data_IF_025081599851
#
_entry.id   IF_025081599851
#
_cell.length_a   1.000
_cell.length_b   1.000
_cell.length_c   1.000
_cell.angle_alpha   90.00
_cell.angle_beta   90.00
_cell.angle_gamma   90.00
#
_symmetry.space_group_name_H-M   'P 1'
#
loop_
_entity.id
_entity.type
_entity.pdbx_description
1 polymer ?
#
# COMPACT_ATOMS: atom_id res chain seq x y z
N UNK A 1 23.41 8.25 -0.78
CA UNK A 1 23.79 7.67 0.83
C UNK A 1 24.91 6.72 0.81
N UNK A 2 25.65 6.72 1.62
CA UNK A 2 26.84 5.92 1.74
C UNK A 2 26.15 4.43 2.56
N UNK A 3 27.02 3.24 1.83
CA UNK A 3 26.80 2.15 3.00
C UNK A 3 26.74 1.73 4.50
N UNK A 4 27.61 2.10 5.08
CA UNK A 4 27.38 2.55 6.45
C UNK A 4 26.11 3.34 6.96
N UNK A 5 25.80 4.18 6.30
CA UNK A 5 24.24 5.24 6.65
C UNK A 5 23.36 4.10 6.36
N UNK A 6 23.42 3.20 5.15
CA UNK A 6 22.20 2.40 4.95
C UNK A 6 22.47 1.27 6.05
N UNK A 7 23.41 0.54 6.34
CA UNK A 7 23.06 -0.62 7.19
C UNK A 7 22.81 0.14 8.62
N UNK A 8 23.00 1.57 8.63
CA UNK A 8 22.37 1.83 10.07
C UNK A 8 20.75 1.67 9.97
N UNK A 9 20.30 1.55 8.66
CA UNK A 9 18.70 1.98 8.65
C UNK A 9 17.88 0.33 8.02
N UNK A 10 18.96 -0.34 7.64
CA UNK A 10 18.32 -1.60 7.57
C UNK A 10 17.83 -2.47 8.78
N UNK A 11 18.40 -2.27 9.96
CA UNK A 11 17.96 -2.93 11.30
C UNK A 11 16.47 -2.44 11.87
N UNK A 12 16.39 -1.52 11.46
CA UNK A 12 14.91 -0.79 11.60
C UNK A 12 13.69 -1.26 10.62
N UNK A 13 14.45 -0.77 9.60
CA UNK A 13 13.28 -1.33 8.38
C UNK A 13 12.85 -3.23 8.62
N UNK A 14 14.32 -3.71 9.14
CA UNK A 14 13.78 -5.15 9.35
C UNK A 14 12.99 -5.46 10.39
N UNK A 15 13.29 -4.71 11.58
CA UNK A 15 12.09 -4.74 12.44
C UNK A 15 10.52 -3.77 12.55
N UNK A 16 10.52 -3.31 11.72
CA UNK A 16 8.94 -2.51 11.07
C UNK A 16 8.28 -3.98 9.77
N UNK A 17 9.31 -4.34 9.43
CA UNK A 17 8.71 -4.98 8.82
C UNK A 17 8.52 -6.98 9.27
N UNK A 18 8.97 -7.25 9.80
CA UNK A 18 9.10 -8.39 11.23
C UNK A 18 7.87 -7.86 11.90
N UNK A 19 7.76 -6.93 12.48
CA UNK A 19 6.17 -6.40 13.20
C UNK A 19 5.14 -6.65 12.21
N UNK A 20 4.95 -5.99 11.17
CA UNK A 20 3.55 -5.99 9.68
C UNK A 20 3.46 -7.51 9.65
N UNK A 21 4.67 -8.46 9.39
CA UNK A 21 4.64 -9.59 8.81
C UNK A 21 3.84 -10.62 9.76
N UNK A 22 4.47 -10.17 10.83
CA UNK A 22 4.19 -11.08 12.37
C UNK A 22 2.63 -10.70 12.36
N UNK A 23 2.16 -9.60 12.89
CA UNK A 23 0.83 -9.48 13.24
C UNK A 23 -0.76 -9.66 12.58
N UNK A 24 -0.25 -10.12 11.32
CA UNK A 24 -0.79 -10.27 10.13
C UNK A 24 -1.18 -11.55 9.75
N UNK A 25 -0.09 -12.63 10.24
CA UNK A 25 -0.01 -14.19 9.94
C UNK A 25 -0.04 -14.28 8.31
N UNK A 26 0.05 -15.46 7.88
CA UNK A 26 -0.08 -16.32 6.92
C UNK A 26 -1.16 -15.87 6.07
N UNK A 27 -1.09 -15.29 4.58
CA UNK A 27 -2.60 -15.15 3.83
C UNK A 27 -2.87 -16.54 3.40
N UNK A 28 -4.43 -17.16 3.76
CA UNK A 28 -4.30 -17.88 2.66
C UNK A 28 -5.94 -17.68 2.08
N UNK A 29 -5.83 -17.87 0.40
CA UNK A 29 -7.25 -17.82 -0.25
C UNK A 29 -7.37 -18.51 -0.92
N UNK A 30 -8.60 -18.73 -1.39
CA UNK A 30 -9.70 -19.97 -2.54
C UNK A 30 -9.22 -19.38 -3.97
N UNK A 31 -9.18 -18.19 -3.58
CA UNK A 31 -9.15 -17.33 -5.42
C UNK A 31 -7.56 -17.68 -5.69
N UNK A 32 -6.71 -16.25 -5.28
CA UNK A 32 -5.55 -16.81 -5.31
C UNK A 32 -4.27 -17.20 -4.90
N UNK A 33 -3.66 -17.70 -5.42
CA UNK A 33 -1.74 -18.21 -4.23
C UNK A 33 -1.16 -16.62 -3.61
N UNK A 34 -2.08 -16.46 -3.18
CA UNK A 34 -1.32 -14.55 -2.26
C UNK A 34 -0.04 -14.53 -2.10
N UNK A 35 0.17 -16.04 -1.21
CA UNK A 35 1.89 -15.82 -0.59
C UNK A 35 2.95 -16.44 -1.94
N UNK A 36 2.38 -16.80 -2.23
CA UNK A 36 3.27 -17.39 -3.93
C UNK A 36 3.44 -16.34 -4.02
N UNK A 37 2.84 -15.37 -4.90
CA UNK A 37 2.54 -14.55 -6.07
C UNK A 37 3.22 -13.35 -5.12
N UNK A 38 3.13 -13.08 -3.77
CA UNK A 38 3.59 -11.84 -2.88
C UNK A 38 5.35 -12.02 -3.36
N UNK A 39 5.79 -13.34 -2.40
CA UNK A 39 7.03 -14.12 -3.19
C UNK A 39 7.39 -13.27 -4.40
N UNK A 40 6.38 -14.06 -5.85
CA UNK A 40 7.27 -13.31 -7.05
C UNK A 40 7.34 -12.05 -7.17
N UNK A 41 6.42 -11.28 -6.62
CA UNK A 41 6.88 -9.30 -6.45
C UNK A 41 7.90 -9.09 -5.77
N UNK A 42 8.56 -9.91 -4.94
CA UNK A 42 9.67 -9.42 -4.01
C UNK A 42 10.52 -9.46 -5.22
N UNK A 43 10.63 -10.31 -5.82
CA UNK A 43 12.26 -10.70 -6.56
C UNK A 43 11.98 -9.83 -7.49
N UNK A 44 11.14 -9.70 -8.45
CA UNK A 44 10.37 -8.52 -9.48
C UNK A 44 10.87 -7.24 -8.82
N UNK A 45 10.54 -6.86 -8.11
CA UNK A 45 10.72 -5.72 -7.25
C UNK A 45 12.13 -5.81 -7.24
N UNK A 46 13.08 -6.67 -6.61
CA UNK A 46 14.15 -6.64 -6.30
C UNK A 46 15.32 -6.21 -7.96
N UNK A 47 14.46 -6.70 -8.90
CA UNK A 47 15.03 -6.51 -9.99
C UNK A 47 14.75 -5.30 -10.86
N UNK A 48 13.54 -4.61 -11.00
CA UNK A 48 12.91 -3.56 -11.85
C UNK A 48 12.84 -2.30 -10.97
N UNK A 49 12.98 -2.46 -9.48
CA UNK A 49 12.15 -1.16 -8.66
C UNK A 49 13.54 0.14 -8.67
N UNK A 50 15.13 -0.15 -8.59
CA UNK A 50 16.03 0.87 -8.98
C UNK A 50 15.46 1.52 -10.16
N UNK A 51 15.63 0.78 -11.45
CA UNK A 51 15.23 1.71 -12.56
C UNK A 51 13.98 1.99 -12.66
N UNK A 52 12.93 2.02 -12.07
CA UNK A 52 12.07 3.10 -11.97
C UNK A 52 12.27 4.58 -11.31
N UNK A 53 12.34 4.01 -10.26
CA UNK A 53 12.72 5.40 -8.70
C UNK A 53 14.06 6.61 -9.68
N UNK A 54 14.94 5.47 -10.16
CA UNK A 54 16.33 6.16 -11.28
C UNK A 54 15.30 7.24 -12.14
N UNK A 55 14.28 6.40 -13.21
CA UNK A 55 14.13 7.27 -13.95
C UNK A 55 12.81 8.80 -13.32
N UNK A 56 12.24 8.24 -12.22
CA UNK A 56 11.29 9.02 -11.72
C UNK A 56 12.23 10.31 -10.61
N UNK A 57 13.17 10.02 -10.37
CA UNK A 57 14.60 10.91 -9.57
C UNK A 57 14.91 11.88 -10.55
N UNK A 58 15.02 11.80 -11.98
CA UNK A 58 15.16 12.70 -13.33
C UNK A 58 14.43 13.86 -13.07
N UNK A 59 13.04 13.85 -12.98
CA UNK A 59 11.77 14.38 -13.09
C UNK A 59 11.39 15.55 -11.58
N UNK A 60 11.87 14.58 -10.24
CA UNK A 60 11.39 14.93 -9.49
C UNK A 60 12.07 14.79 -7.89
N UNK A 61 12.16 15.21 -7.13
CA UNK A 61 12.95 14.86 -5.54
C UNK A 61 11.65 14.04 -4.31
N UNK A 62 12.20 13.19 -3.68
CA UNK A 62 11.83 12.21 -2.73
C UNK A 62 11.24 13.42 -2.15
N UNK A 63 11.72 14.11 -1.40
CA UNK A 63 11.19 15.47 -0.63
C UNK A 63 10.18 15.78 -1.23
N UNK A 64 10.12 16.65 -2.60
CA UNK A 64 8.94 17.20 -3.09
C UNK A 64 7.74 16.21 -2.94
N UNK A 65 7.95 15.10 -3.22
CA UNK A 65 6.98 14.20 -3.50
C UNK A 65 6.31 14.17 -2.09
N UNK A 66 7.05 13.51 -1.37
CA UNK A 66 6.24 13.26 -0.11
C UNK A 66 5.53 14.43 0.55
N UNK A 67 6.09 15.84 0.94
CA UNK A 67 5.33 16.62 1.07
C UNK A 67 4.47 16.85 0.21
N UNK A 68 4.18 17.12 -0.89
CA UNK A 68 2.61 17.27 -1.96
C UNK A 68 1.75 16.29 -1.88
N UNK A 69 2.42 14.84 -1.53
CA UNK A 69 1.16 13.42 -1.28
C UNK A 69 0.80 13.29 -0.50
N UNK A 70 0.97 14.94 0.65
CA UNK A 70 -0.12 15.10 2.55
C UNK A 70 -1.43 15.76 2.08
N UNK A 71 -2.25 15.21 0.92
CA UNK A 71 -3.66 15.24 0.82
C UNK A 71 -4.63 13.99 0.88
N UNK A 72 -5.48 14.41 0.59
CA UNK A 72 -6.98 13.90 0.59
C UNK A 72 -6.74 12.91 -0.91
N UNK A 73 -6.89 11.63 -0.50
CA UNK A 73 -7.15 10.07 -1.78
C UNK A 73 -5.48 11.07 -2.53
N UNK A 74 -4.62 10.88 -2.05
CA UNK A 74 -2.84 11.11 -2.52
C UNK A 74 -2.90 9.61 -3.01
N UNK A 75 -2.43 8.87 -4.39
CA UNK A 75 -1.96 8.21 -4.89
C UNK A 75 -0.68 7.20 -3.82
N UNK A 76 0.33 8.72 -3.26
CA UNK A 76 1.24 8.32 -2.51
C UNK A 76 0.76 8.64 -1.46
N UNK A 77 1.01 7.47 -0.24
CA UNK A 77 0.21 7.48 0.87
C UNK A 77 1.30 6.22 1.54
N UNK A 78 0.96 6.63 3.12
CA UNK A 78 1.95 5.47 3.75
C UNK A 78 1.89 3.80 3.44
N UNK A 79 1.32 3.23 3.22
CA UNK A 79 1.64 1.96 2.41
C UNK A 79 2.19 1.93 1.37
N UNK A 80 2.00 2.90 0.52
CA UNK A 80 2.71 3.20 -0.86
C UNK A 80 4.33 3.41 -0.82
N UNK A 81 4.57 3.97 0.44
CA UNK A 81 5.62 4.34 0.73
C UNK A 81 6.22 3.41 1.62
N UNK A 82 5.69 2.58 2.42
CA UNK A 82 6.38 1.67 2.80
C UNK A 82 6.51 0.28 1.91
N UNK A 83 5.73 -0.19 0.75
CA UNK A 83 5.95 -1.05 -0.29
C UNK A 83 7.48 -0.59 -0.84
N UNK A 84 8.19 0.63 -0.91
CA UNK A 84 9.61 0.92 -1.54
C UNK A 84 10.15 -0.16 -0.92
N UNK A 85 10.50 -0.53 0.58
CA UNK A 85 11.43 -0.97 1.63
C UNK A 85 11.01 -2.30 1.99
N UNK A 86 9.55 -2.76 1.73
CA UNK A 86 8.76 -3.99 1.84
C UNK A 86 9.50 -5.24 0.88
N UNK A 87 9.10 -4.56 -0.45
CA UNK A 87 9.11 -5.42 -1.49
C UNK A 87 10.44 -5.68 -1.91
N UNK A 88 11.19 -4.53 -2.46
CA UNK A 88 13.00 -4.89 -2.17
C UNK A 88 13.61 -5.61 -1.37
N UNK A 89 13.42 -4.89 -0.09
CA UNK A 89 14.35 -5.48 0.57
C UNK A 89 13.99 -7.31 0.84
N UNK A 90 12.98 -7.37 0.76
CA UNK A 90 12.35 -8.71 1.07
C UNK A 90 12.73 -9.69 -0.28
N UNK A 91 12.91 -9.39 -1.25
CA UNK A 91 13.63 -9.71 -2.82
C UNK A 91 14.61 -10.22 -2.57
N UNK A 92 15.61 -8.75 -2.30
CA UNK A 92 17.12 -8.87 -1.92
C UNK A 92 17.42 -10.03 -0.83
N UNK A 93 16.47 -10.26 -0.08
CA UNK A 93 17.16 -11.27 1.37
C UNK A 93 16.77 -12.48 0.92
N UNK A 94 15.94 -12.92 -0.22
CA UNK A 94 15.10 -14.14 -0.37
C UNK A 94 16.92 -14.56 -1.76
N UNK A 95 17.05 -13.43 -2.29
CA UNK A 95 18.41 -13.57 -2.70
C UNK A 95 19.85 -14.45 -2.48
N UNK A 96 19.69 -13.24 -1.29
CA UNK A 96 21.14 -13.59 -0.25
C UNK A 96 20.69 -14.68 0.76
N UNK A 97 19.51 -15.30 0.98
CA UNK A 97 19.48 -16.64 1.44
C UNK A 97 19.72 -17.82 0.38
N UNK A 98 19.47 -17.66 -0.77
CA UNK A 98 19.27 -18.43 -1.58
C UNK A 98 21.02 -18.71 -2.12
N UNK A 99 22.20 -17.62 -1.66
CA UNK A 99 23.54 -17.72 -1.81
C UNK A 99 23.72 -17.88 -0.28
N UNK A 100 23.32 -18.85 0.73
CA UNK A 100 24.12 -19.46 1.31
C UNK A 100 23.86 -18.25 2.65
N UNK A 101 23.11 -16.87 1.98
CA UNK A 101 22.84 -16.32 3.30
C UNK A 101 23.92 -15.26 3.31
N UNK A 102 25.28 -15.24 2.67
CA UNK A 102 26.76 -14.31 2.43
C UNK A 102 26.02 -13.36 1.86
N UNK A 103 26.32 -11.76 2.29
CA UNK A 103 25.79 -10.68 1.99
C UNK A 103 26.82 -10.09 1.16
N UNK A 104 28.15 -11.08 0.85
CA UNK A 104 28.89 -10.42 -0.35
C UNK A 104 28.35 -11.51 -1.54
N UNK A 105 27.80 -12.17 -1.59
CA UNK A 105 27.24 -12.74 -2.87
C UNK A 105 26.51 -11.83 -3.83
N UNK A 106 25.61 -10.83 -2.88
CA UNK A 106 25.38 -9.62 -4.07
C UNK A 106 26.36 -8.72 -4.96
N UNK A 107 25.92 -8.90 -5.76
CA UNK A 107 27.16 -8.16 -6.87
C UNK A 107 27.21 -6.52 -6.45
N UNK A 108 28.11 -5.65 -6.53
CA UNK A 108 28.93 -4.49 -5.93
C UNK A 108 27.67 -3.72 -7.08
N UNK A 109 27.49 -3.51 -7.85
CA UNK A 109 26.23 -2.92 -8.35
C UNK A 109 24.81 -3.29 -7.52
N UNK A 110 24.49 -3.89 -7.46
CA UNK A 110 23.46 -4.22 -6.43
C UNK A 110 23.24 -3.81 -5.21
N UNK A 111 24.56 -3.65 -4.47
CA UNK A 111 24.63 -2.84 -3.56
C UNK A 111 24.50 -1.58 -3.45
N UNK A 112 24.88 -1.34 -4.30
CA UNK A 112 24.86 0.68 -4.65
C UNK A 112 23.10 1.21 -5.18
N UNK A 113 22.67 0.19 -6.03
CA UNK A 113 21.24 0.31 -6.29
C UNK A 113 20.06 0.53 -4.98
N UNK A 114 20.57 -0.88 -4.24
CA UNK A 114 20.19 -0.84 -2.69
C UNK A 114 20.33 0.74 -1.77
N UNK A 115 21.74 0.82 -1.48
CA UNK A 115 21.69 1.77 -1.45
C UNK A 115 20.67 3.35 -1.78
N UNK A 116 20.39 3.32 -2.78
CA UNK A 116 19.80 4.23 -3.46
C UNK A 116 18.07 4.20 -3.06
N UNK A 117 17.56 3.14 -3.36
CA UNK A 117 16.37 2.99 -2.82
C UNK A 117 16.08 3.36 -1.33
N UNK A 118 17.28 2.77 -0.50
CA UNK A 118 16.72 3.24 0.87
C UNK A 118 17.26 4.72 0.66
N UNK A 119 18.03 5.42 -0.15
CA UNK A 119 18.45 6.91 0.67
C UNK A 119 16.59 7.67 -0.13
N UNK A 120 16.19 6.63 -1.31
CA UNK A 120 14.88 7.55 -1.81
C UNK A 120 14.12 7.57 -1.23
N UNK A 121 13.46 6.75 -0.52
CA UNK A 121 12.80 5.61 0.74
C UNK A 121 12.81 6.84 2.13
N UNK A 122 14.22 7.13 2.49
CA UNK A 122 14.37 8.04 4.06
C UNK A 122 14.01 9.36 3.53
N UNK A 123 14.34 9.77 2.27
CA UNK A 123 13.84 11.08 2.48
C UNK A 123 12.56 11.15 1.65
N UNK A 124 11.85 10.37 1.08
CA UNK A 124 10.05 10.39 0.57
C UNK A 124 9.97 10.36 2.53
N UNK A 125 9.70 9.38 2.85
CA UNK A 125 8.87 8.94 4.02
C UNK A 125 9.63 10.08 5.03
N UNK A 126 10.33 10.51 5.36
CA UNK A 126 10.86 11.71 6.45
C UNK A 126 10.22 13.40 5.93
N UNK A 127 10.06 13.27 4.74
CA UNK A 127 9.21 14.19 4.47
C UNK A 127 7.72 14.70 4.16
N UNK A 128 7.13 12.74 4.34
CA UNK A 128 5.81 12.50 4.55
C UNK A 128 5.44 12.32 5.89
N UNK A 129 5.75 11.92 6.15
CA UNK A 129 5.61 11.49 8.37
C UNK A 129 5.90 12.90 8.87
N UNK A 130 4.95 13.35 9.67
CA UNK A 130 4.98 14.86 10.47
C UNK A 130 6.67 14.30 11.35
N UNK A 131 7.32 15.29 11.68
CA UNK A 131 8.68 15.33 12.68
C UNK A 131 9.71 14.13 12.21
N UNK A 132 10.00 14.40 10.61
CA UNK A 132 10.87 13.29 9.63
C UNK A 132 10.84 11.76 10.16
N UNK A 133 9.88 11.40 10.70
CA UNK A 133 9.66 9.78 11.18
C UNK A 133 9.28 9.52 9.50
N UNK A 134 9.62 8.14 9.20
CA UNK A 134 9.67 7.17 8.23
C UNK A 134 8.68 5.90 8.31
N UNK A 135 7.98 5.72 8.97
CA UNK A 135 6.68 4.71 9.17
C UNK A 135 5.71 5.05 9.79
N UNK A 136 4.82 4.75 10.33
CA UNK A 136 3.38 4.63 10.83
C UNK A 136 3.74 4.29 12.43
N UNK A 137 4.52 2.91 12.23
CA UNK A 137 5.32 2.50 13.18
C UNK A 137 6.25 3.22 14.35
N UNK A 138 6.38 4.22 13.36
CA UNK A 138 7.73 5.44 13.96
C UNK A 138 6.35 6.19 14.74
N UNK A 139 5.41 6.76 14.19
CA UNK A 139 4.67 7.96 14.79
C UNK A 139 3.20 7.67 15.56
N UNK A 140 3.66 6.06 16.49
CA UNK A 140 2.98 5.91 17.49
C UNK A 140 1.48 5.05 17.19
N UNK A 141 1.46 4.56 15.72
CA UNK A 141 0.37 4.16 15.53
C UNK A 141 -0.63 5.24 14.37
N UNK A 142 0.08 6.41 14.70
CA UNK A 142 -0.55 7.47 13.66
C UNK A 142 -0.33 7.52 12.77
N UNK A 143 -1.28 7.47 11.52
CA UNK A 143 -0.96 7.95 9.91
C UNK A 143 -1.47 9.48 9.99
N UNK A 144 -0.65 10.01 10.00
CA UNK A 144 -1.10 11.42 9.51
C UNK A 144 -0.47 12.40 8.59
N UNK A 145 -2.10 11.81 7.26
CA UNK A 145 -1.40 11.80 5.92
C UNK A 145 -1.46 13.86 5.88
N UNK A 146 -2.34 14.36 6.58
CA UNK A 146 -2.90 15.44 6.04
C UNK A 146 -2.41 17.04 7.27
N UNK A 147 -2.41 18.08 6.36
CA UNK A 147 -2.17 19.32 7.17
C UNK A 147 -3.22 19.57 8.03
N UNK A 148 -2.73 20.71 8.92
CA UNK A 148 -4.16 21.34 9.97
C UNK A 148 -5.15 21.89 9.08
N UNK A 149 -4.41 22.36 7.97
CA UNK A 149 -5.61 23.00 7.33
C UNK A 149 -6.31 22.94 6.75
N UNK A 150 -5.77 21.66 5.99
CA UNK A 150 -7.26 20.46 4.84
C UNK A 150 -8.32 19.52 6.20
N UNK A 151 -7.41 19.76 7.33
CA UNK A 151 -8.58 18.96 8.61
C UNK A 151 -9.73 20.41 9.03
N UNK A 152 -9.29 21.24 9.00
CA UNK A 152 -10.34 22.43 9.19
C UNK A 152 -11.02 22.72 7.83
N UNK A 153 -10.59 22.13 6.87
CA UNK A 153 -11.91 22.35 5.56
C UNK A 153 -12.57 21.31 5.79
N UNK A 154 -11.97 20.20 5.66
CA UNK A 154 -12.76 19.27 5.91
C UNK A 154 -13.65 18.95 7.48
N UNK A 155 -13.90 19.52 8.64
CA UNK A 155 -14.82 19.62 9.85
C UNK A 155 -15.55 20.89 9.26
N UNK A 156 -16.07 21.34 8.66
CA UNK A 156 -16.94 22.53 7.80
C UNK A 156 -17.45 21.55 6.86
N UNK A 157 -16.95 20.51 6.54
CA UNK A 157 -18.14 19.60 5.21
C UNK A 157 -18.68 18.82 6.11
N UNK A 158 -18.07 18.44 7.55
CA UNK A 158 -18.90 17.15 8.05
C UNK A 158 -20.55 17.54 8.34
N UNK A 159 -21.45 16.27 8.17
CA UNK A 159 -22.65 16.73 8.02
C UNK A 159 -22.99 15.67 9.10
N UNK A 160 -23.72 15.97 10.28
CA UNK A 160 -24.44 15.19 11.28
C UNK A 160 -25.45 14.09 10.70
N UNK A 161 -25.40 12.94 11.05
CA UNK A 161 -25.93 11.87 10.79
C UNK A 161 -26.96 10.73 11.42
N UNK A 162 -27.67 10.38 11.03
CA UNK A 162 -28.04 9.43 12.09
C UNK A 162 -27.68 7.49 12.12
N UNK A 163 -27.73 6.92 13.28
CA UNK A 163 -27.51 5.70 12.92
C UNK A 163 -27.35 4.72 12.26
N UNK A 164 -28.71 5.06 11.67
CA UNK A 164 -29.22 3.96 10.10
C UNK A 164 -28.23 4.68 9.03
N UNK A 165 -27.88 6.06 9.13
CA UNK A 165 -27.11 6.26 7.69
C UNK A 165 -26.04 5.54 8.20
N UNK A 166 -24.99 5.94 9.04
CA UNK A 166 -23.87 5.87 9.26
C UNK A 166 -23.67 4.32 9.18
N UNK A 167 -24.86 2.84 9.48
CA UNK A 167 -24.71 1.78 9.01
C UNK A 167 -25.09 1.60 7.52
N UNK A 168 -25.34 2.71 6.49
CA UNK A 168 -25.74 2.49 5.17
C UNK A 168 -24.52 2.76 4.40
N UNK A 169 -24.03 3.95 5.03
CA UNK A 169 -22.41 4.63 4.64
C UNK A 169 -21.75 3.50 4.93
N UNK A 170 -21.19 2.78 5.91
CA UNK A 170 -20.08 1.78 6.24
C UNK A 170 -20.44 0.71 5.31
N UNK A 171 -21.75 0.44 4.57
CA UNK A 171 -22.04 -1.02 4.34
C UNK A 171 -21.54 -0.81 2.79
N UNK A 172 -21.93 0.68 2.57
CA UNK A 172 -21.07 0.96 0.85
C UNK A 172 -19.90 1.19 0.63
N UNK A 173 -19.21 1.77 1.70
CA UNK A 173 -17.65 2.06 1.64
C UNK A 173 -17.04 0.07 1.84
N UNK A 174 -17.47 -0.39 2.51
CA UNK A 174 -17.01 -2.10 2.66
C UNK A 174 -17.49 -2.61 1.53
N UNK A 175 -18.80 -2.34 0.84
CA UNK A 175 -18.31 -3.42 -0.42
C UNK A 175 -17.85 -2.75 -1.17
N UNK A 176 -17.20 -1.69 -1.31
CA UNK A 176 -16.24 -0.70 -2.28
C UNK A 176 -14.86 -0.92 -2.09
N UNK A 177 -14.83 -1.48 -0.85
CA UNK A 177 -13.51 -2.32 -0.22
C UNK A 177 -13.13 -3.33 -0.68
N UNK A 178 -14.24 -4.57 -0.52
CA UNK A 178 -14.10 -5.85 -1.16
C UNK A 178 -14.08 -5.78 -2.93
N UNK A 179 -14.76 -5.24 -3.35
CA UNK A 179 -14.32 -4.73 -4.87
C UNK A 179 -12.64 -4.14 -5.25
N UNK A 180 -12.68 -3.39 -4.68
CA UNK A 180 -10.83 -3.05 -4.49
C UNK A 180 -10.28 -4.17 -4.60
N UNK A 181 -10.29 -4.74 -3.75
CA UNK A 181 -9.16 -5.73 -2.75
C UNK A 181 -9.44 -7.00 -4.07
N UNK A 182 -10.74 -7.40 -4.27
CA UNK A 182 -10.50 -8.17 -5.82
C UNK A 182 -9.89 -7.95 -6.86
N UNK A 183 -10.14 -6.41 -7.23
CA UNK A 183 -10.14 -6.25 -8.34
C UNK A 183 -7.93 -5.50 -8.49
N UNK A 184 -7.73 -5.84 -7.43
CA UNK A 184 -5.95 -5.46 -6.69
C UNK A 184 -5.79 -7.14 -6.49
N UNK A 185 -6.61 -8.30 -7.20
CA UNK A 185 -5.99 -9.71 -7.07
C UNK A 185 -5.79 -9.94 -5.59
N UNK A 186 -6.72 -9.72 -4.39
CA UNK A 186 -6.76 -9.55 -3.12
C UNK A 186 -5.56 -9.15 -1.90
N UNK A 187 -5.17 -7.42 -2.55
CA UNK A 187 -4.41 -7.04 -2.33
C UNK A 187 -4.56 -5.25 -1.93
N UNK A 188 -4.46 -5.20 -0.95
CA UNK A 188 -5.14 -3.56 -0.52
C UNK A 188 -4.41 -2.38 -0.88
N UNK A 189 -3.57 -2.13 -2.20
CA UNK A 189 -3.21 -1.34 -2.90
C UNK A 189 -3.85 0.08 -3.05
N UNK A 190 -5.11 -0.30 -3.17
CA UNK A 190 -6.03 1.14 -3.24
C UNK A 190 -6.62 1.80 -2.21
N UNK A 191 -6.60 0.52 -1.23
CA UNK A 191 -7.09 1.38 0.40
C UNK A 191 -6.26 1.95 1.36
N UNK A 192 -6.51 3.32 1.39
CA UNK A 192 -5.69 3.99 2.51
C UNK A 192 -6.66 4.64 4.04
N UNK A 193 -6.70 3.95 4.98
CA UNK A 193 -7.34 4.49 6.15
C UNK A 193 -6.00 5.53 6.99
N UNK A 194 -6.44 6.51 7.25
CA UNK A 194 -5.90 7.72 8.22
C UNK A 194 -5.97 8.62 8.88
N UNK A 195 -5.54 8.75 10.23
CA UNK A 195 -5.50 9.72 10.90
C UNK A 195 -4.90 8.57 12.13
N UNK A 196 -5.46 8.96 13.85
CA UNK A 196 -6.63 9.65 14.04
C UNK A 196 -5.98 11.44 13.82
N UNK A 197 -7.31 12.00 13.67
CA UNK A 197 -7.07 13.75 13.86
C UNK A 197 -7.74 13.92 15.06
N UNK A 198 -7.37 14.41 16.28
CA UNK A 198 -7.90 15.22 17.29
C UNK A 198 -8.77 16.29 16.80
N UNK A 199 -10.09 16.38 16.93
CA UNK A 199 -10.61 17.63 16.14
C UNK A 199 -11.59 17.99 17.51
N UNK A 200 -11.69 17.54 18.77
CA UNK A 200 -12.45 18.00 19.59
C UNK A 200 -12.73 17.12 21.25
N UNK A 201 -13.31 17.12 22.48
CA UNK A 201 -12.70 16.41 23.25
C UNK A 201 -13.78 14.93 23.04
N UNK A 202 -12.54 14.13 23.23
CA UNK A 202 -13.28 12.61 22.66
C UNK A 202 -13.65 12.49 21.43
N UNK A 203 -13.59 13.18 20.77
CA UNK A 203 -13.75 12.86 18.57
C UNK A 203 -12.33 13.19 18.17
N UNK A 204 -12.61 12.25 17.71
CA UNK A 204 -11.41 11.99 16.21
C UNK A 204 -12.04 12.06 15.27
N UNK A 205 -11.41 12.41 14.53
CA UNK A 205 -11.51 12.57 12.28
C UNK A 205 -10.54 11.21 11.95
N UNK A 206 -11.08 10.12 11.23
CA UNK A 206 -10.25 9.19 10.24
C UNK A 206 -10.88 9.48 9.31
N UNK A 207 -10.24 8.98 7.81
CA UNK A 207 -10.58 8.83 6.93
C UNK A 207 -10.42 7.21 6.48
N UNK A 208 -11.35 6.83 5.64
CA UNK A 208 -11.28 5.63 4.53
C UNK A 208 -11.28 6.34 3.08
N UNK A 209 -9.90 5.82 2.70
CA UNK A 209 -10.08 6.63 1.00
C UNK A 209 -9.50 4.85 0.24
N UNK A 210 -10.39 5.04 -1.09
CA UNK A 210 -10.54 4.18 -2.10
C UNK A 210 -10.09 4.72 -3.49
N UNK A 211 -8.90 4.23 -4.09
CA UNK A 211 -8.10 4.60 -5.24
C UNK A 211 -8.38 4.21 -6.48
N UNK A 212 -8.60 4.36 -7.54
CA UNK A 212 -8.97 3.46 -8.64
C UNK A 212 -9.52 2.61 -9.03
N UNK A 213 -10.62 3.14 -8.92
CA UNK A 213 -11.63 2.63 -9.00
C UNK A 213 -12.30 2.80 -10.42
N UNK A 214 -12.95 1.88 -11.34
CA UNK A 214 -13.25 1.96 -12.60
C UNK A 214 -14.50 2.56 -12.78
N UNK A 215 -14.18 3.95 -13.46
CA UNK A 215 -15.14 4.68 -13.84
C UNK A 215 -15.60 4.84 -15.59
N UNK A 216 -15.32 4.25 -16.06
CA UNK A 216 -15.52 3.68 -17.53
C UNK A 216 -13.86 4.77 -18.26
N UNK A 217 -13.21 5.17 -17.63
CA UNK A 217 -12.12 5.74 -18.09
C UNK A 217 -10.97 4.70 -18.66
N UNK A 218 -9.48 4.67 -18.35
CA UNK A 218 -8.43 4.27 -18.77
C UNK A 218 -8.27 2.87 -17.49
N UNK A 219 -8.68 1.62 -17.34
CA UNK A 219 -8.08 1.19 -16.34
C UNK A 219 -7.17 0.66 -15.32
N UNK A 220 -7.09 0.60 -14.50
CA UNK A 220 -5.97 0.71 -13.21
C UNK A 220 -5.21 -0.45 -14.12
N UNK A 221 -5.56 -1.86 -14.13
CA UNK A 221 -5.14 -2.68 -14.61
C UNK A 221 -5.93 -3.69 -15.68
N UNK A 222 -5.66 -4.27 -16.79
CA UNK A 222 -6.38 -4.85 -18.11
C UNK A 222 -7.20 -5.61 -17.78
N UNK A 223 -8.00 -6.18 -16.27
CA UNK A 223 -8.63 -6.57 -15.81
C UNK A 223 -9.76 -5.66 -14.83
N UNK A 224 -9.27 -4.27 -14.89
CA UNK A 224 -10.44 -3.47 -14.18
C UNK A 224 -11.44 -2.85 -14.77
N UNK A 225 -11.57 -3.24 -15.81
CA UNK A 225 -12.50 -3.11 -16.83
C UNK A 225 -13.66 -3.68 -16.69
N UNK A 226 -14.74 -3.50 -16.23
CA UNK A 226 -16.05 -3.87 -16.08
C UNK A 226 -17.21 -3.10 -17.00
N UNK A 227 -17.76 -3.91 -17.06
CA UNK A 227 -19.56 -3.21 -17.92
C UNK A 227 -20.31 -1.83 -17.06
N UNK A 228 -19.43 -2.55 -15.37
CA UNK A 228 -20.52 -1.18 -14.40
C UNK A 228 -19.21 -0.26 -14.48
N UNK A 229 -19.69 0.87 -14.03
CA UNK A 229 -18.56 1.91 -14.06
C UNK A 229 -19.39 3.05 -13.04
N UNK A 230 -18.19 2.93 -11.75
CA UNK A 230 -18.49 4.23 -10.38
C UNK A 230 -18.81 5.19 -11.24
N UNK A 231 -19.37 6.27 -10.62
CA UNK A 231 -19.78 7.68 -10.94
C UNK A 231 -17.98 8.54 -10.73
N UNK A 232 -17.54 8.11 -9.99
CA UNK A 232 -15.69 8.49 -9.90
C UNK A 232 -14.66 7.49 -9.70
N UNK A 233 -13.26 7.64 -9.73
CA UNK A 233 -11.87 6.66 -10.26
C UNK A 233 -11.72 6.45 -8.89
N UNK A 234 -12.36 7.42 -7.79
CA UNK A 234 -11.91 7.58 -6.60
C UNK A 234 -13.01 8.06 -5.32
N UNK A 235 -12.88 7.62 -3.97
CA UNK A 235 -13.70 8.18 -2.99
C UNK A 235 -13.44 7.96 -1.58
N UNK A 236 -13.22 9.34 -0.59
CA UNK A 236 -12.92 9.53 0.40
C UNK A 236 -14.17 9.33 1.00
N UNK A 237 -13.87 8.66 2.41
CA UNK A 237 -15.15 9.29 3.64
C UNK A 237 -14.43 9.90 5.37
N UNK A 238 -14.89 10.90 5.02
CA UNK A 238 -14.31 11.18 6.70
C UNK A 238 -15.08 10.70 7.57
N UNK A 239 -14.84 10.03 8.92
CA UNK A 239 -16.04 9.70 9.87
C UNK A 239 -15.56 10.83 11.27
N UNK A 240 -16.29 11.48 11.67
CA UNK A 240 -16.47 12.10 12.54
C UNK A 240 -16.40 10.75 13.98
N UNK A 241 -15.78 10.96 14.95
CA UNK A 241 -16.40 9.47 15.85
C UNK A 241 -15.78 10.14 17.15
N UNK A 242 -16.99 9.71 18.05
CA UNK A 242 -17.07 10.33 19.50
C UNK A 242 -16.68 8.47 20.32
N UNK A 243 -15.49 8.99 20.99
CA UNK A 243 -15.65 8.06 22.40
C UNK A 243 -14.25 6.80 21.86
N UNK A 244 -13.73 6.61 20.48
CA UNK A 244 -13.53 5.80 19.83
C UNK A 244 -11.83 5.92 19.85
N UNK A 245 -10.92 4.98 19.69
CA UNK A 245 -9.35 5.03 19.88
C UNK A 245 -8.98 4.39 18.73
N UNK A 246 -8.23 4.84 17.67
CA UNK A 246 -7.86 4.35 16.61
C UNK A 246 -7.02 4.03 16.76
N UNK A 247 -5.74 3.13 15.90
CA UNK A 247 -4.16 3.01 15.54
C UNK A 247 -4.72 2.87 14.10
N UNK A 248 -3.73 2.85 13.57
CA UNK A 248 -2.94 2.71 12.03
C UNK A 248 -1.95 1.89 11.66
N UNK A 249 -1.19 0.93 11.03
CA UNK A 249 -0.60 -0.05 10.37
C UNK A 249 0.11 0.69 9.14
N UNK A 250 1.14 0.35 8.38
CA UNK A 250 1.89 0.84 7.72
C UNK A 250 1.59 0.45 5.94
N UNK A 251 0.62 -0.80 6.61
CA UNK A 251 -0.32 -0.88 5.16
C UNK A 251 -1.14 0.08 5.21
N UNK A 252 -1.58 0.89 6.15
CA UNK A 252 -2.59 2.14 5.95
C UNK A 252 -4.28 1.13 6.19
N UNK A 253 -4.46 0.00 6.76
CA UNK A 253 -5.31 -0.52 7.77
C UNK A 253 -5.83 -0.14 9.53
N UNK A 254 -6.64 0.44 9.55
CA UNK A 254 -7.14 1.03 10.65
C UNK A 254 -7.39 0.06 11.66
N UNK A 255 -7.58 -0.07 13.09
CA UNK A 255 -8.02 -0.75 13.92
C UNK A 255 -8.43 0.43 15.40
N UNK A 256 -9.78 0.09 16.02
CA UNK A 256 -10.36 0.94 16.54
C UNK A 256 -10.76 0.13 17.83
N UNK A 257 -10.89 0.83 18.86
CA UNK A 257 -11.14 0.56 20.59
C UNK A 257 -12.18 1.10 20.46
N UNK A 258 -13.98 0.84 20.65
CA UNK A 258 -14.55 -0.12 20.56
C UNK A 258 -14.13 -0.50 18.51
N UNK A 259 -13.78 -2.43 18.42
CA UNK A 259 -13.61 -2.45 17.19
C UNK A 259 -14.88 -2.44 16.08
N UNK A 260 -16.14 -2.33 16.57
CA UNK A 260 -17.08 -1.79 15.86
C UNK A 260 -17.37 -0.26 16.37
N UNK A 261 -17.13 0.19 15.63
CA UNK A 261 -17.30 1.89 15.99
C UNK A 261 -18.26 2.47 14.51
N UNK A 262 -19.17 2.00 14.89
CA UNK A 262 -20.68 2.01 13.94
C UNK A 262 -21.79 2.90 14.54
N UNK A 263 -21.64 2.63 15.72
CA UNK A 263 -22.79 3.68 16.39
C UNK A 263 -22.64 4.79 16.96
N UNK A 264 -20.29 4.67 16.95
CA UNK A 264 -19.76 6.45 17.34
C UNK A 264 -19.69 6.90 16.33
N UNK A 265 -20.28 6.89 15.01
CA UNK A 265 -20.03 7.67 13.81
C UNK A 265 -20.77 8.67 14.08
N UNK A 266 -20.68 10.26 14.39
CA UNK A 266 -21.76 10.98 14.78
C UNK A 266 -21.47 12.15 13.18
N UNK A 267 -20.84 11.87 12.38
CA UNK A 267 -20.87 12.40 11.46
C UNK A 267 -20.06 12.41 10.46
N UNK A 268 -20.25 12.51 9.02
CA UNK A 268 -19.43 12.02 7.94
C UNK A 268 -19.48 13.48 7.03
N UNK A 269 -18.10 13.14 5.84
CA UNK A 269 -18.01 13.58 4.72
C UNK A 269 -17.42 12.76 3.60
N UNK A 270 -18.02 12.84 2.30
CA UNK A 270 -17.48 12.24 1.28
C UNK A 270 -16.69 13.20 -0.09
N UNK A 271 -15.46 12.59 -0.51
CA UNK A 271 -14.71 13.58 -1.45
C UNK A 271 -14.59 12.78 -2.25
N UNK A 272 -14.31 13.29 -3.53
CA UNK A 272 -13.42 12.56 -5.12
C UNK A 272 -12.47 13.76 -5.06
N UNK A 273 -11.48 13.22 -5.94
CA UNK A 273 -10.51 14.17 -6.28
C UNK A 273 -10.67 14.27 -8.06
N UNK A 274 -10.19 15.17 -8.77
CA UNK A 274 -10.22 15.31 -9.81
C UNK A 274 -8.85 16.24 -10.14
N UNK A 275 -7.72 15.63 -10.42
CA UNK A 275 -6.18 15.99 -10.84
C UNK A 275 -5.86 16.45 -9.32
N UNK A 276 -5.44 17.76 -9.20
CA UNK A 276 -5.28 18.30 -7.70
C UNK A 276 -6.22 19.18 -7.51
N UNK A 277 -7.70 19.15 -7.58
CA UNK A 277 -8.61 19.62 -6.91
C UNK A 277 -9.43 18.36 -6.09
N UNK A 278 -9.55 18.40 -4.60
CA UNK A 278 -10.26 17.71 -3.67
C UNK A 278 -12.43 18.34 -4.20
N UNK A 279 -13.04 17.87 -4.45
CA UNK A 279 -14.21 17.96 -4.13
C UNK A 279 -15.18 17.25 -3.52
N UNK A 280 -16.36 18.05 -2.39
CA UNK A 280 -17.23 17.59 -1.64
C UNK A 280 -18.30 16.62 -2.71
N UNK A 281 -18.85 15.85 -1.88
CA UNK A 281 -19.96 14.47 -2.56
C UNK A 281 -21.23 14.43 -1.71
N UNK A 282 -21.97 14.27 -2.59
CA UNK A 282 -23.44 14.10 -1.52
C UNK A 282 -23.62 13.17 -1.65
N UNK A 283 -24.39 12.83 -0.25
CA UNK A 283 -24.38 11.32 0.18
C UNK A 283 -25.59 10.38 -1.15
N UNK A 284 -26.38 10.83 -1.79
CA UNK A 284 -27.23 10.73 -2.78
C UNK A 284 -25.80 9.49 -3.94
N UNK A 285 -24.82 10.02 -3.44
CA UNK A 285 -23.85 9.20 -5.08
C UNK A 285 -23.62 7.91 -4.29
N UNK A 286 -23.54 7.28 -2.95
CA UNK A 286 -23.59 5.81 -2.33
C UNK A 286 -24.39 4.75 -3.14
N UNK A 287 -25.42 5.62 -3.50
CA UNK A 287 -26.57 4.50 -4.31
C UNK A 287 -25.85 3.92 -5.11
N UNK A 288 -25.04 4.92 -6.65
CA UNK A 288 -24.24 4.55 -7.58
C UNK A 288 -23.15 3.95 -7.36
N UNK A 289 -22.59 4.00 -6.47
CA UNK A 289 -21.29 3.18 -5.77
C UNK A 289 -21.53 1.79 -5.28
N UNK A 290 -22.76 1.47 -4.99
CA UNK A 290 -22.71 0.48 -4.26
C UNK A 290 -23.67 -0.64 -5.52
N UNK A 291 -24.33 -0.08 -5.98
CA UNK A 291 -24.69 -0.95 -7.78
C UNK A 291 -23.57 -0.84 -8.06
N UNK A 292 -22.71 -0.40 -8.43
CA UNK A 292 -21.74 -0.73 -9.41
C UNK A 292 -19.99 -1.84 -8.27
N UNK A 293 -20.30 -1.56 -7.44
CA UNK A 293 -19.51 -2.36 -6.03
C UNK A 293 -19.67 -3.94 -6.52
N UNK A 294 -21.64 -3.93 -6.47
CA UNK A 294 -22.09 -5.18 -6.03
C UNK A 294 -21.83 -5.88 -7.98
N UNK A 295 -22.03 -5.23 -8.49
CA UNK A 295 -21.67 -5.58 -10.20
C UNK A 295 -20.48 -6.32 -10.73
N UNK A 296 -19.59 -5.27 -10.46
CA UNK A 296 -18.21 -5.27 -10.80
C UNK A 296 -17.05 -6.48 -9.84
N UNK A 297 -17.79 -6.46 -8.95
CA UNK A 297 -17.37 -7.77 -7.97
C UNK A 297 -17.66 -8.82 -8.55
N UNK A 298 -18.86 -9.05 -9.10
CA UNK A 298 -19.53 -10.32 -9.36
C UNK A 298 -19.31 -10.87 -10.72
N UNK A 299 -18.73 -10.06 -11.03
CA UNK A 299 -17.79 -9.67 -12.78
C UNK A 299 -16.65 -10.11 -12.86
N UNK A 300 -15.76 -9.67 -12.06
CA UNK A 300 -14.43 -10.03 -11.53
C UNK A 300 -14.21 -10.97 -11.12
N UNK A 301 -15.36 -11.69 -10.14
CA UNK A 301 -15.18 -12.69 -9.35
C UNK A 301 -14.95 -13.91 -10.67
N UNK A 302 -16.05 -13.97 -11.62
CA UNK A 302 -16.62 -14.74 -12.58
C UNK A 302 -15.03 -14.53 -13.76
N UNK A 303 -14.61 -13.66 -13.90
CA UNK A 303 -13.66 -13.88 -14.90
C UNK A 303 -12.23 -14.47 -14.31
N UNK A 304 -12.02 -14.19 -13.08
CA UNK A 304 -10.63 -14.89 -11.99
C UNK A 304 -10.83 -16.42 -11.80
N UNK A 305 -12.10 -16.48 -12.01
CA UNK A 305 -12.57 -18.29 -11.31
C UNK A 305 -12.33 -18.92 -12.40
N UNK A 306 -12.25 -18.35 -13.54
CA UNK A 306 -11.62 -19.00 -14.97
C UNK A 306 -10.31 -18.64 -15.05
N UNK A 307 -9.43 -18.00 -14.43
CA UNK A 307 -8.34 -18.25 -14.52
C UNK A 307 -7.34 -19.61 -13.34
N UNK A 308 -6.60 -20.14 -14.74
CA UNK A 308 -5.69 -21.05 -14.09
C UNK A 308 -4.47 -20.76 -12.94
N UNK A 309 -4.37 -21.21 -11.79
CA UNK A 309 -3.41 -21.02 -10.57
C UNK A 309 -2.20 -19.95 -11.75
N UNK A 310 -1.73 -20.50 -12.66
CA UNK A 310 -0.40 -19.63 -13.56
C UNK A 310 -0.94 -18.19 -13.59
N UNK A 311 -2.23 -18.19 -14.19
CA UNK A 311 -2.22 -16.75 -14.36
C UNK A 311 -2.90 -15.87 -13.24
N UNK A 312 -3.20 -16.69 -12.22
CA UNK A 312 -3.76 -15.91 -11.17
C UNK A 312 -2.18 -15.44 -10.28
N UNK A 313 -1.51 -16.38 -10.43
CA UNK A 313 0.25 -16.10 -10.05
C UNK A 313 0.83 -14.60 -10.47
N UNK A 314 0.66 -14.76 -11.81
CA UNK A 314 1.26 -13.84 -12.55
C UNK A 314 0.26 -12.52 -12.57
N UNK A 315 -0.79 -12.39 -12.14
CA UNK A 315 -1.92 -11.45 -11.98
C UNK A 315 -1.49 -10.70 -11.09
N UNK A 316 -1.62 -11.81 -10.09
CA UNK A 316 -1.38 -11.07 -8.02
C UNK A 316 0.22 -10.64 -8.26
N UNK A 317 1.53 -10.78 -9.13
CA UNK A 317 2.74 -10.68 -8.41
C UNK A 317 2.29 -9.00 -9.81
N UNK A 318 1.65 -9.05 -11.17
CA UNK A 318 2.06 -8.03 -11.91
C UNK A 318 1.03 -6.65 -10.60
N UNK A 319 0.08 -6.98 -10.43
CA UNK A 319 -0.79 -5.64 -9.72
C UNK A 319 0.52 -5.58 -8.02
N UNK A 320 0.98 -6.15 -7.73
CA UNK A 320 2.10 -5.47 -6.99
C UNK A 320 2.96 -4.83 -7.09
N UNK A 321 3.80 -5.34 -8.06
CA UNK A 321 4.61 -4.07 -9.11
C UNK A 321 3.95 -3.58 -9.54
N UNK A 322 2.83 -3.34 -10.67
CA UNK A 322 2.71 -1.89 -10.90
C UNK A 322 1.99 -1.13 -9.57
N UNK A 323 2.02 -1.41 -8.36
CA UNK A 323 1.75 -1.03 -7.41
C UNK A 323 2.85 0.85 -7.21
N UNK A 324 3.94 0.42 -8.06
CA UNK A 324 4.68 1.51 -8.50
C UNK A 324 4.63 2.18 -9.18
N UNK A 325 3.59 2.58 -10.32
CA UNK A 325 2.80 3.28 -11.16
C UNK A 325 2.44 4.31 -10.56
N UNK A 326 2.50 4.52 -9.16
CA UNK A 326 1.84 5.96 -8.08
C UNK A 326 2.83 6.88 -8.36
N UNK A 327 4.17 6.31 -8.21
CA UNK A 327 4.93 7.48 -8.68
C UNK A 327 5.53 7.74 -10.05
N UNK A 328 5.27 7.03 -10.99
CA UNK A 328 6.15 7.27 -12.66
C UNK A 328 4.42 8.18 -12.67
N UNK A 329 2.87 8.69 -12.03
CA UNK A 329 2.42 8.79 -12.41
C UNK A 329 2.34 10.50 -11.67
N UNK A 330 3.02 10.14 -10.70
CA UNK A 330 2.70 11.62 -9.67
C UNK A 330 4.18 12.28 -11.22
N UNK A 331 4.94 11.67 -11.56
CA UNK A 331 5.77 12.60 -12.75
C UNK A 331 5.26 12.37 -14.21
N UNK A 332 4.26 12.11 -14.37
CA UNK A 332 3.67 11.65 -15.64
C UNK A 332 4.34 10.78 -16.69
N UNK A 333 5.39 9.31 -16.38
CA UNK A 333 5.92 8.97 -17.33
C UNK A 333 5.64 7.39 -17.02
N UNK A 334 4.12 7.16 -16.23
CA UNK A 334 4.21 5.59 -16.35
C UNK A 334 4.21 4.74 -17.90
N UNK A 335 3.35 5.48 -18.95
CA UNK A 335 3.52 5.03 -19.97
C UNK A 335 4.85 5.23 -20.73
N UNK A 336 6.14 5.43 -20.11
CA UNK A 336 7.10 5.06 -20.94
C UNK A 336 7.74 3.71 -19.65
N UNK A 337 7.32 3.20 -18.85
CA UNK A 337 7.64 2.30 -18.03
C UNK A 337 6.95 0.73 -19.02
N UNK A 338 8.02 0.04 -19.24
CA UNK A 338 7.33 -1.40 -19.27
C UNK A 338 7.19 -2.41 -17.86
N UNK A 339 5.60 -2.24 -17.52
CA UNK A 339 5.20 -3.05 -15.92
C UNK A 339 5.25 -4.48 -16.24
N UNK A 340 5.39 -5.58 -17.54
CA UNK A 340 5.81 -6.96 -17.21
C UNK A 340 6.72 -7.24 -16.46
N UNK A 341 6.46 -8.49 -15.80
CA UNK A 341 7.14 -9.39 -14.98
C UNK A 341 8.79 -9.70 -15.83
N UNK A 342 9.59 -8.82 -15.04
CA UNK A 342 10.96 -9.20 -15.73
C UNK A 342 11.11 -10.43 -16.45
N UNK A 343 12.35 -10.94 -17.23
CA UNK A 343 12.21 -11.98 -18.38
C UNK A 343 13.06 -13.17 -17.08
N UNK A 344 13.54 -12.60 -16.18
CA UNK A 344 14.30 -13.40 -14.72
C UNK A 344 13.39 -13.55 -13.60
N UNK A 345 12.50 -12.75 -13.61
CA UNK A 345 11.04 -13.04 -12.89
C UNK A 345 10.04 -14.39 -13.35
N UNK A 346 9.89 -14.12 -14.48
CA UNK A 346 9.07 -15.38 -15.66
C UNK A 346 9.59 -16.62 -15.71
N UNK A 347 11.36 -16.50 -15.80
CA UNK A 347 12.02 -18.11 -16.13
C UNK A 347 12.31 -18.30 -14.82
N UNK A 348 12.66 -17.83 -14.04
CA UNK A 348 13.29 -18.04 -12.35
C UNK A 348 11.83 -18.70 -11.33
N UNK A 349 11.70 -17.47 -11.20
CA UNK A 349 10.72 -17.49 -10.07
C UNK A 349 9.16 -17.74 -10.10
N UNK A 350 8.56 -17.44 -11.26
CA UNK A 350 7.02 -18.02 -11.69
C UNK A 350 7.12 -19.43 -11.55
N UNK A 351 7.84 -20.61 -12.27
CA UNK A 351 7.91 -21.75 -12.20
C UNK A 351 8.06 -22.60 -11.14
N UNK A 352 8.86 -21.65 -10.44
CA UNK A 352 9.50 -21.97 -8.83
C UNK A 352 8.31 -22.14 -7.60
N UNK A 353 7.59 -21.15 -7.95
CA UNK A 353 6.40 -20.76 -7.08
C UNK A 353 4.70 -20.75 -7.88
N UNK A 354 4.79 -21.73 -8.70
CA UNK A 354 3.93 -22.99 -8.86
C UNK A 354 3.93 -23.87 -8.49
N UNK A 355 4.96 -23.97 -7.85
CA UNK A 355 5.22 -25.72 -7.02
C UNK A 355 5.75 -25.40 -5.83
N UNK A 356 5.74 -24.00 -5.30
CA UNK A 356 6.21 -23.76 -3.40
C UNK A 356 4.81 -22.51 -3.77
N UNK A 357 4.42 -22.71 -2.28
CA UNK A 357 3.61 -21.76 -1.58
C UNK A 357 4.11 -20.54 -1.10
N UNK A 358 6.19 -20.53 -0.90
CA UNK A 358 6.64 -19.84 0.40
C UNK A 358 8.09 -19.61 -0.58
N UNK A 359 8.58 -18.72 0.00
CA UNK A 359 10.02 -18.49 0.19
C UNK A 359 10.82 -18.93 1.09
N UNK A 360 11.56 -19.70 0.83
CA UNK A 360 12.73 -20.60 2.48
C UNK A 360 13.08 -19.26 3.18
N UNK A 361 13.38 -18.04 2.40
CA UNK A 361 14.04 -17.30 3.21
C UNK A 361 12.94 -16.51 4.73
N UNK A 362 11.52 -16.32 4.40
CA UNK A 362 10.97 -15.71 4.94
C UNK A 362 10.82 -16.21 6.43
N UNK A 363 11.37 -17.30 7.15
CA UNK A 363 11.36 -17.77 8.67
C UNK A 363 12.48 -16.28 8.69
N UNK A 364 12.99 -16.10 8.54
CA UNK A 364 13.91 -15.43 9.07
C UNK A 364 13.50 -14.01 10.01
N UNK A 365 12.00 -13.68 9.06
CA UNK A 365 11.30 -12.67 9.88
C UNK A 365 11.01 -13.02 11.01
N UNK A 366 10.63 -14.31 11.07
CA UNK A 366 9.95 -15.02 12.89
C UNK A 366 11.01 -15.06 13.62
N UNK A 367 11.87 -15.17 13.52
CA UNK A 367 13.29 -15.24 14.67
C UNK A 367 12.91 -13.72 15.79
N UNK A 368 13.96 -14.65 16.92
CA UNK A 368 13.47 -13.45 18.01
C UNK A 368 14.44 -12.72 17.47
N UNK A 369 14.12 -11.48 19.04
CA UNK A 369 14.96 -9.94 18.53
C UNK A 369 16.31 -10.18 18.92
N UNK A 370 16.82 -11.45 19.72
CA UNK A 370 17.76 -11.48 20.42
C UNK A 370 19.07 -12.78 19.03
N UNK A 371 18.18 -13.39 17.92
CA UNK A 371 19.23 -13.69 16.85
C UNK A 371 19.10 -12.47 16.37
N UNK A 372 18.11 -11.37 16.02
CA UNK A 372 18.25 -10.22 15.62
C UNK A 372 19.05 -8.82 15.18
N UNK A 373 19.81 -9.44 16.68
CA UNK A 373 20.16 -8.07 17.01
C UNK A 373 21.96 -7.91 16.22
N UNK A 374 22.68 -8.88 16.14
CA UNK A 374 23.55 -8.82 15.22
C UNK A 374 23.62 -9.44 13.56
N UNK A 375 22.28 -9.96 13.29
CA UNK A 375 22.04 -10.75 11.94
C UNK A 375 20.45 -9.85 11.39
N UNK A 376 20.16 -8.55 11.38
CA UNK A 376 18.70 -8.27 11.09
C UNK A 376 18.41 -9.10 9.77
N UNK A 377 16.98 -9.62 9.78
CA UNK A 377 15.88 -9.88 9.32
C UNK A 377 16.64 -9.92 7.51
N UNK A 378 16.79 -8.77 7.31
CA UNK A 378 16.65 -8.47 5.93
C UNK A 378 18.30 -8.15 5.26
N UNK A 379 19.64 -8.54 6.19
CA UNK A 379 21.12 -8.88 5.84
C UNK A 379 21.25 -7.03 5.59
N UNK A 380 22.56 -7.03 6.09
CA UNK A 380 23.01 -5.90 6.19
C UNK A 380 23.58 -6.22 4.16
N UNK A 381 24.79 -4.83 4.09
CA UNK A 381 24.84 -4.71 2.36
C UNK A 381 26.50 -4.52 3.12
N UNK A 382 27.26 -6.09 2.73
CA UNK A 382 28.18 -6.44 2.75
C UNK A 382 29.46 -4.80 2.30
N UNK A 383 30.20 -4.28 3.26
CA UNK A 383 31.90 -3.70 2.72
C UNK A 383 32.49 -4.81 2.05
N UNK A 384 33.06 -3.85 0.88
CA UNK A 384 34.25 -4.02 0.04
C UNK A 384 34.95 -4.61 1.13
#
# INVERSE_FOLDING_TARGET
MSIAEANKLIPHISRVIDYQVTSRGLLESQLFPVTAYICVSFYNSYDMLFNILKKVSEKTTPEKMGRESRKILSELHAMTIFYIPLYYMCGRMGEIFANKGDPKSEPKEKRKQTAFILDFWKRLASSYFPGGKLTVYDSNWKNLALNQHDIDWVKEQIIDITPEEAARIKRVMTNLEVYAFLDECEARAKLCDHGPYEIGKNEILVFSEILHIYDGGKPHFPWSATEAKAPHSNIACAYRLKGVKAKFDDFSTMTTEPVDYTEKITGVALFTRKGEKVEPLDLDILGAFNEFAQSAQAELYMRFSEWDKRQRLIAGAFAYCYGYARYTNFVGITDQINWDLTERTMKKYVPYFMENDFDPAIPRLFRSEEEKKDDPSLYYIAQD
#
